data_IF_966018950909
#
_entry.id   IF_966018950909
#
_cell.length_a   1.000
_cell.length_b   1.000
_cell.length_c   1.000
_cell.angle_alpha   90.00
_cell.angle_beta   90.00
_cell.angle_gamma   90.00
#
_symmetry.space_group_name_H-M   'P 1'
#
loop_
_entity.id
_entity.type
_entity.pdbx_description
1 polymer ?
#
# COMPACT_ATOMS: atom_id res chain seq x y z
N UNK A 1 13.61 10.25 -16.83
CA UNK A 1 13.83 10.71 -15.44
C UNK A 1 12.91 12.03 -15.91
N UNK A 2 11.82 12.53 -14.38
CA UNK A 2 11.65 13.86 -13.77
C UNK A 2 12.28 14.43 -13.04
N UNK A 3 12.14 15.57 -13.20
CA UNK A 3 13.32 16.20 -12.03
C UNK A 3 12.24 16.65 -11.52
N UNK A 4 12.99 16.86 -9.95
CA UNK A 4 12.14 17.61 -9.53
C UNK A 4 11.65 19.40 -9.50
N UNK A 5 10.90 19.85 -8.90
CA UNK A 5 10.29 20.91 -9.34
C UNK A 5 9.17 20.95 -10.67
N UNK A 6 9.33 19.88 -11.48
CA UNK A 6 8.64 19.74 -12.39
C UNK A 6 7.27 18.86 -12.27
N UNK A 7 6.27 19.47 -12.97
CA UNK A 7 4.86 18.58 -12.59
C UNK A 7 4.83 17.28 -13.41
N UNK A 8 4.46 16.44 -12.91
CA UNK A 8 4.54 15.01 -13.40
C UNK A 8 3.39 14.73 -14.40
N UNK A 9 3.50 15.20 -15.80
CA UNK A 9 1.84 14.85 -16.76
C UNK A 9 0.92 13.92 -16.38
N UNK A 10 1.77 13.05 -15.98
CA UNK A 10 0.60 11.44 -15.55
C UNK A 10 0.16 12.06 -14.66
N UNK A 11 0.69 12.34 -13.20
CA UNK A 11 0.00 12.43 -11.87
C UNK A 11 -0.78 14.09 -11.53
N UNK A 12 -0.69 14.74 -12.93
CA UNK A 12 -1.41 15.88 -12.86
C UNK A 12 -2.89 15.43 -12.96
N UNK A 13 -3.02 14.76 -13.36
CA UNK A 13 -4.70 14.04 -13.90
C UNK A 13 -5.25 13.56 -12.87
N UNK A 14 -4.42 12.91 -11.72
CA UNK A 14 -4.85 12.07 -10.84
C UNK A 14 -4.46 12.19 -9.55
N UNK A 15 -5.94 13.20 -9.34
CA UNK A 15 -5.79 13.42 -7.44
C UNK A 15 -5.94 12.57 -6.97
N UNK A 16 -6.62 11.33 -6.85
CA UNK A 16 -6.14 10.50 -5.88
C UNK A 16 -4.80 9.70 -6.46
N UNK A 17 -3.80 9.38 -7.19
CA UNK A 17 -2.53 8.74 -7.41
C UNK A 17 -1.74 9.74 -6.71
N UNK A 18 -2.23 11.02 -6.91
CA UNK A 18 -0.85 11.78 -6.35
C UNK A 18 -1.35 11.69 -4.53
N UNK A 19 -2.00 11.28 -4.04
CA UNK A 19 -2.40 11.35 -2.50
C UNK A 19 -1.58 10.13 -1.97
N UNK A 20 -1.76 8.89 -2.86
CA UNK A 20 -1.05 7.59 -2.43
C UNK A 20 0.93 8.20 -2.45
N UNK A 21 1.36 9.13 -3.50
CA UNK A 21 2.77 9.37 -3.60
C UNK A 21 2.77 10.76 -2.57
N UNK A 22 2.02 10.98 -1.74
CA UNK A 22 2.00 11.75 -0.67
C UNK A 22 3.73 12.01 -0.19
N UNK A 23 4.05 13.49 -0.27
CA UNK A 23 5.83 13.43 0.16
C UNK A 23 6.76 12.72 -1.10
N UNK A 24 6.38 12.64 -1.81
CA UNK A 24 6.71 12.63 -3.43
C UNK A 24 6.49 13.58 -4.33
N UNK A 25 5.48 14.10 -4.40
CA UNK A 25 4.93 15.06 -5.28
C UNK A 25 3.73 16.21 -4.15
N UNK A 26 3.60 17.32 -4.58
CA UNK A 26 2.38 18.14 -3.89
C UNK A 26 1.09 17.38 -4.20
N UNK A 27 -0.03 16.81 -3.29
CA UNK A 27 -1.22 16.27 -4.02
C UNK A 27 -1.93 17.72 -4.57
N UNK A 28 -1.81 18.64 -4.19
CA UNK A 28 -2.74 19.59 -4.63
C UNK A 28 -1.96 21.07 -4.80
N UNK A 29 -2.30 21.87 -5.62
CA UNK A 29 -1.68 22.86 -5.59
C UNK A 29 -1.97 24.01 -4.54
N UNK A 30 -0.33 24.81 -4.45
CA UNK A 30 -0.57 25.53 -2.79
C UNK A 30 -0.19 26.68 -3.00
N UNK A 31 -1.41 27.90 -3.39
CA UNK A 31 -0.50 29.37 -3.44
C UNK A 31 0.31 29.84 -2.41
N UNK A 32 0.43 29.16 -1.20
CA UNK A 32 1.50 29.65 0.11
C UNK A 32 2.84 28.93 -0.32
N UNK A 33 3.02 27.96 -1.02
CA UNK A 33 4.50 27.14 -1.51
C UNK A 33 4.32 27.46 -2.45
N UNK A 34 3.72 28.49 -3.61
CA UNK A 34 3.65 28.61 -5.16
C UNK A 34 4.30 27.09 -6.05
N UNK A 35 2.77 26.00 -5.42
CA UNK A 35 3.47 24.62 -5.87
C UNK A 35 2.16 24.50 -6.64
N UNK A 36 2.13 23.78 -7.98
CA UNK A 36 1.29 23.01 -8.97
C UNK A 36 1.06 21.61 -8.17
N UNK A 37 -0.40 21.00 -8.63
CA UNK A 37 -0.55 19.95 -8.40
C UNK A 37 0.26 18.76 -8.95
N UNK A 38 0.77 17.93 -8.99
CA UNK A 38 1.32 16.71 -9.06
C UNK A 38 2.94 17.64 -9.36
N UNK A 39 3.27 18.67 -8.89
CA UNK A 39 4.78 18.97 -8.71
C UNK A 39 5.25 18.31 -7.94
N UNK A 40 6.54 17.56 -8.70
CA UNK A 40 7.44 16.55 -7.82
C UNK A 40 8.39 17.31 -6.76
N UNK A 41 8.08 16.82 -5.45
CA UNK A 41 9.01 17.15 -4.15
C UNK A 41 10.61 16.48 -4.53
N UNK A 42 10.54 15.52 -5.21
CA UNK A 42 11.99 14.44 -5.84
C UNK A 42 11.83 14.30 -6.88
N UNK A 43 13.05 14.18 -7.40
CA UNK A 43 13.14 13.67 -8.96
C UNK A 43 12.82 11.96 -9.03
N UNK A 44 12.01 11.40 -9.86
CA UNK A 44 12.03 10.02 -9.95
C UNK A 44 11.91 9.59 -11.57
N UNK A 45 12.36 8.11 -11.79
CA UNK A 45 12.58 7.12 -12.62
C UNK A 45 10.83 7.22 -13.18
N UNK A 46 10.57 7.27 -14.60
CA UNK A 46 9.37 7.40 -14.90
C UNK A 46 8.99 5.87 -15.01
N UNK A 47 7.85 5.40 -15.32
CA UNK A 47 7.01 4.51 -15.78
C UNK A 47 8.19 3.67 -17.11
N UNK A 48 7.63 2.58 -16.83
CA UNK A 48 8.35 1.50 -18.49
C UNK A 48 9.88 1.71 -18.69
N UNK A 49 10.20 2.12 -17.73
CA UNK A 49 11.78 1.90 -17.37
C UNK A 49 12.41 0.52 -17.22
N UNK A 50 13.56 -0.28 -18.14
CA UNK A 50 13.79 -1.18 -17.86
C UNK A 50 15.51 -1.24 -17.49
N UNK A 51 15.80 -2.16 -16.43
CA UNK A 51 16.86 -2.23 -15.91
C UNK A 51 17.67 -3.79 -15.33
N UNK A 52 18.91 -4.08 -15.32
CA UNK A 52 19.46 -5.27 -15.01
C UNK A 52 19.72 -4.98 -13.68
N UNK A 53 20.09 -6.03 -12.86
CA UNK A 53 21.00 -6.14 -12.07
C UNK A 53 21.39 -7.80 -11.92
N UNK A 54 22.60 -7.97 -11.94
CA UNK A 54 24.12 -8.81 -11.83
C UNK A 54 24.28 -9.08 -10.58
N UNK A 55 24.11 -10.30 -10.22
CA UNK A 55 24.60 -10.90 -8.80
C UNK A 55 25.73 -11.89 -9.33
N UNK A 56 26.85 -11.41 -8.78
CA UNK A 56 27.66 -12.65 -8.68
C UNK A 56 28.37 -13.33 -7.40
N UNK A 57 28.37 -14.26 -7.01
CA UNK A 57 28.82 -14.65 -5.80
C UNK A 57 29.82 -15.69 -5.81
N UNK A 58 30.72 -15.80 -4.95
CA UNK A 58 32.18 -17.17 -4.72
C UNK A 58 31.56 -18.28 -4.84
N UNK A 59 30.17 -18.09 -4.12
CA UNK A 59 29.42 -19.99 -3.14
C UNK A 59 28.34 -19.78 -4.29
N UNK A 60 27.63 -21.00 -4.64
CA UNK A 60 26.45 -21.65 -5.55
C UNK A 60 25.77 -20.44 -4.48
N UNK A 61 24.58 -19.66 -5.89
CA UNK A 61 23.44 -19.22 -5.73
C UNK A 61 22.80 -19.83 -4.96
N UNK A 62 21.61 -19.63 -3.92
CA UNK A 62 20.78 -20.91 -3.10
C UNK A 62 19.60 -20.16 -3.91
N UNK A 63 18.46 -21.01 -4.23
CA UNK A 63 17.38 -20.98 -4.55
C UNK A 63 16.40 -20.05 -3.80
N UNK A 64 16.65 -19.93 -2.59
CA UNK A 64 15.93 -19.21 -1.85
C UNK A 64 15.98 -17.25 -2.25
N UNK A 65 17.35 -16.61 -2.77
CA UNK A 65 17.69 -15.55 -3.47
C UNK A 65 16.60 -15.23 -4.56
N UNK A 66 17.15 -16.33 -5.90
CA UNK A 66 15.81 -16.60 -6.93
C UNK A 66 14.44 -16.36 -6.19
N UNK A 67 14.34 -17.19 -5.13
CA UNK A 67 12.80 -17.32 -5.07
C UNK A 67 12.26 -15.26 -3.94
N UNK A 68 13.34 -15.21 -3.06
CA UNK A 68 13.49 -13.68 -2.46
C UNK A 68 12.78 -12.40 -4.20
N UNK A 69 13.68 -12.78 -5.23
CA UNK A 69 13.76 -11.87 -6.22
C UNK A 69 12.18 -11.74 -6.85
N UNK A 70 12.20 -12.85 -7.42
CA UNK A 70 10.51 -13.39 -8.21
C UNK A 70 9.40 -12.77 -6.60
N UNK A 71 9.73 -12.95 -5.63
CA UNK A 71 8.29 -12.30 -4.64
C UNK A 71 8.80 -10.64 -5.05
N UNK A 72 9.92 -10.06 -5.36
CA UNK A 72 10.11 -8.84 -5.45
C UNK A 72 9.79 -8.44 -6.60
N UNK A 73 9.43 -9.49 -7.88
CA UNK A 73 9.24 -8.94 -8.86
C UNK A 73 7.56 -8.66 -8.76
N UNK A 74 7.13 -10.36 -8.05
CA UNK A 74 5.45 -10.49 -8.21
C UNK A 74 4.80 -9.58 -7.53
N UNK A 75 5.04 -9.03 -6.06
CA UNK A 75 4.54 -8.13 -5.20
C UNK A 75 5.29 -7.14 -4.45
N UNK A 76 6.42 -6.89 -4.93
CA UNK A 76 7.19 -5.78 -4.74
C UNK A 76 7.61 -4.48 -5.30
N UNK A 77 8.40 -3.24 -4.52
CA UNK A 77 8.74 -2.48 -5.31
C UNK A 77 9.84 -2.04 -4.67
N UNK A 78 10.32 -0.77 -5.48
CA UNK A 78 11.65 -0.33 -5.03
C UNK A 78 11.50 1.51 -4.73
N UNK A 79 11.98 1.92 -3.69
CA UNK A 79 11.75 3.34 -3.29
C UNK A 79 11.01 3.70 -2.33
N UNK A 80 10.27 5.01 -2.80
CA UNK A 80 9.64 5.77 -1.48
C UNK A 80 8.38 5.02 -1.55
N UNK A 81 7.42 5.03 -0.45
CA UNK A 81 5.71 4.87 -0.73
C UNK A 81 5.35 3.50 -1.77
N UNK A 82 6.24 2.73 -1.93
CA UNK A 82 6.20 1.30 -2.35
C UNK A 82 4.97 0.00 -1.70
N UNK A 83 4.42 0.88 -0.47
CA UNK A 83 3.74 0.29 -0.07
C UNK A 83 2.30 0.51 -0.21
N UNK A 84 1.96 1.44 -1.35
CA UNK A 84 1.06 2.44 -2.00
C UNK A 84 1.14 2.50 -3.39
N UNK A 85 1.89 1.42 -4.09
CA UNK A 85 1.91 0.97 -5.33
C UNK A 85 2.83 1.78 -6.19
N UNK A 86 3.28 2.80 -5.69
CA UNK A 86 4.66 3.75 -6.33
C UNK A 86 6.22 3.25 -5.96
N UNK A 87 6.85 2.68 -7.58
CA UNK A 87 8.13 2.19 -7.53
C UNK A 87 8.07 0.52 -7.60
N UNK A 88 6.37 0.27 -8.13
CA UNK A 88 6.48 -1.40 -8.55
C UNK A 88 7.31 -1.55 -9.51
N UNK A 89 7.95 -2.54 -9.16
CA UNK A 89 8.84 -3.62 -10.33
C UNK A 89 8.14 -4.69 -10.88
N UNK A 90 7.97 -4.88 -12.00
CA UNK A 90 7.82 -6.01 -12.33
C UNK A 90 9.32 -7.03 -12.55
N UNK A 91 9.69 -8.28 -12.73
CA UNK A 91 10.30 -9.12 -13.04
C UNK A 91 10.14 -9.79 -14.35
N UNK A 92 11.22 -9.33 -15.30
CA UNK A 92 11.30 -9.93 -16.74
C UNK A 92 11.63 -11.35 -17.04
N UNK A 93 12.50 -11.22 -16.66
CA UNK A 93 13.46 -12.92 -17.03
C UNK A 93 14.69 -13.15 -15.71
N UNK A 94 15.03 -14.23 -15.45
CA UNK A 94 16.01 -14.32 -14.59
C UNK A 94 16.97 -15.71 -15.64
N UNK A 95 18.11 -15.00 -16.11
CA UNK A 95 19.34 -16.04 -16.23
C UNK A 95 20.33 -16.21 -15.66
N UNK A 96 20.48 -17.24 -15.85
CA UNK A 96 22.11 -17.97 -15.11
C UNK A 96 22.97 -18.86 -15.87
N UNK A 97 23.89 -18.28 -16.21
CA UNK A 97 25.39 -18.91 -16.85
C UNK A 97 24.65 -18.57 -18.41
N UNK A 98 24.17 -17.79 -18.95
CA UNK A 98 23.74 -17.54 -20.06
C UNK A 98 22.05 -18.39 -20.05
N UNK A 99 21.28 -19.45 -19.97
CA UNK A 99 20.17 -19.90 -20.03
C UNK A 99 19.22 -19.04 -19.24
N UNK A 100 18.20 -18.78 -19.54
CA UNK A 100 17.21 -18.82 -19.02
C UNK A 100 16.03 -19.86 -17.75
N UNK A 101 15.97 -19.34 -16.60
CA UNK A 101 16.02 -19.98 -15.54
C UNK A 101 14.75 -19.94 -14.59
N UNK A 102 13.91 -18.36 -15.43
CA UNK A 102 12.85 -18.19 -15.08
C UNK A 102 11.85 -16.63 -16.22
N UNK A 103 10.90 -16.55 -16.38
CA UNK A 103 10.31 -15.50 -17.30
C UNK A 103 9.15 -15.16 -16.40
N UNK A 104 8.10 -14.19 -16.89
CA UNK A 104 7.22 -13.26 -16.37
C UNK A 104 5.88 -14.16 -17.12
N UNK A 105 5.25 -13.92 -15.74
CA UNK A 105 4.11 -14.39 -15.94
C UNK A 105 3.51 -14.31 -17.37
N UNK A 106 2.67 -14.74 -18.41
CA UNK A 106 1.88 -14.75 -19.60
C UNK A 106 0.42 -14.06 -19.64
N UNK A 107 -0.51 -14.98 -18.35
CA UNK A 107 -1.42 -14.25 -17.68
C UNK A 107 -1.49 -14.55 -16.19
N UNK A 108 -2.75 -13.80 -15.73
CA UNK A 108 -2.85 -13.49 -14.41
C UNK A 108 -3.17 -15.23 -14.02
N UNK A 109 -3.43 -16.15 -14.26
CA UNK A 109 -3.57 -17.42 -14.01
C UNK A 109 -2.70 -17.91 -13.71
N UNK A 110 -1.01 -17.80 -14.77
CA UNK A 110 0.27 -17.89 -14.57
C UNK A 110 0.65 -17.37 -13.40
N UNK A 111 0.58 -15.96 -13.09
CA UNK A 111 0.43 -15.24 -12.16
C UNK A 111 0.60 -15.74 -10.69
N UNK A 112 -0.65 -16.36 -10.81
CA UNK A 112 -1.32 -17.00 -9.42
C UNK A 112 -0.63 -18.45 -9.38
N UNK A 113 -0.12 -18.92 -10.36
CA UNK A 113 0.55 -20.33 -9.98
C UNK A 113 1.77 -20.21 -9.60
N UNK A 114 2.57 -19.03 -10.33
CA UNK A 114 3.97 -18.36 -9.36
C UNK A 114 3.87 -17.81 -7.81
N UNK A 115 2.65 -17.51 -7.80
CA UNK A 115 2.08 -16.79 -6.17
C UNK A 115 2.74 -18.29 -5.27
N UNK A 116 1.51 -18.96 -5.66
CA UNK A 116 1.57 -20.00 -5.14
C UNK A 116 2.98 -21.21 -5.30
N UNK A 117 3.55 -21.14 -5.77
CA UNK A 117 4.97 -21.55 -5.85
C UNK A 117 6.12 -20.95 -4.85
N UNK A 118 6.18 -20.12 -4.66
CA UNK A 118 6.61 -19.26 -3.80
C UNK A 118 6.50 -19.17 -2.40
N UNK A 119 5.04 -18.77 -2.25
CA UNK A 119 4.52 -18.45 -0.79
C UNK A 119 4.36 -20.21 0.13
N UNK A 120 4.75 -21.37 -0.62
CA UNK A 120 5.19 -22.50 0.01
C UNK A 120 3.94 -22.59 0.81
N UNK A 121 5.29 -23.71 2.01
CA UNK A 121 4.37 -23.83 3.19
C UNK A 121 5.23 -22.60 4.25
N UNK A 122 3.48 -22.04 4.36
CA UNK A 122 3.18 -20.80 5.16
C UNK A 122 3.06 -21.10 7.03
N UNK A 123 3.46 -20.47 8.18
CA UNK A 123 3.41 -20.90 9.22
C UNK A 123 2.17 -20.46 9.68
N UNK A 124 1.23 -21.41 10.49
CA UNK A 124 -0.22 -20.98 10.87
C UNK A 124 -0.04 -20.01 12.21
N UNK A 125 0.44 -20.04 12.53
CA UNK A 125 0.34 -18.82 13.56
C UNK A 125 0.64 -17.86 12.89
N UNK A 126 0.39 -16.62 13.85
CA UNK A 126 -0.23 -15.18 13.34
C UNK A 126 2.06 -14.83 13.60
N UNK A 127 2.00 -14.23 12.50
CA UNK A 127 3.88 -13.82 12.78
C UNK A 127 4.39 -12.61 13.47
N UNK A 128 5.87 -12.80 14.49
CA UNK A 128 5.74 -11.41 15.43
C UNK A 128 6.14 -10.18 14.68
N UNK A 129 6.19 -10.18 13.03
CA UNK A 129 6.36 -9.26 11.65
C UNK A 129 5.84 -9.31 10.26
N UNK A 130 5.67 -8.64 10.14
CA UNK A 130 5.24 -8.95 8.39
C UNK A 130 6.26 -10.05 7.52
N UNK A 131 5.12 -11.11 7.67
CA UNK A 131 5.92 -12.36 7.25
C UNK A 131 4.54 -13.12 6.32
N UNK A 132 4.66 -13.55 5.40
CA UNK A 132 3.85 -15.42 4.88
C UNK A 132 3.78 -16.02 6.22
N UNK A 133 2.20 -16.46 6.00
CA UNK A 133 1.21 -16.90 6.98
C UNK A 133 0.47 -17.41 6.75
N UNK A 134 -0.21 -18.41 7.02
CA UNK A 134 -1.65 -18.68 6.75
C UNK A 134 -2.87 -17.71 7.10
N UNK A 135 -2.34 -16.54 7.28
CA UNK A 135 -3.13 -15.61 7.10
C UNK A 135 -2.99 -14.31 6.21
N UNK A 136 -2.07 -14.49 5.36
CA UNK A 136 -1.43 -14.35 3.68
C UNK A 136 -2.69 -14.24 3.05
N UNK A 137 -3.30 -12.76 2.61
CA UNK A 137 -4.13 -12.83 1.50
C UNK A 137 -3.61 -11.94 -0.15
N UNK A 138 -3.77 -12.63 -0.57
CA UNK A 138 -3.52 -11.70 -1.99
C UNK A 138 -4.72 -11.92 -3.44
N UNK A 139 -4.81 -10.82 -3.24
CA UNK A 139 -5.83 -10.38 -4.31
C UNK A 139 -5.17 -9.52 -5.69
N UNK A 140 -6.06 -9.52 -6.95
CA UNK A 140 -6.34 -8.96 -8.16
C UNK A 140 -7.30 -8.00 -7.71
N UNK A 141 -7.18 -6.76 -7.65
CA UNK A 141 -8.60 -5.63 -7.00
C UNK A 141 -8.85 -5.13 -8.09
N UNK A 142 -8.04 -5.24 -9.17
CA UNK A 142 -8.32 -3.73 -10.50
C UNK A 142 -6.98 -3.90 -11.64
N UNK A 143 -8.37 -3.64 -12.85
CA UNK A 143 -7.38 -3.92 -14.26
C UNK A 143 -7.68 -2.73 -14.80
N UNK A 144 -6.45 -2.38 -15.61
CA UNK A 144 -6.35 -1.36 -16.91
C UNK A 144 -5.15 -1.10 -17.64
N UNK A 145 -5.34 -0.34 -18.85
CA UNK A 145 -4.47 -0.10 -20.25
C UNK A 145 -3.53 0.54 -19.54
N UNK A 146 -3.57 1.16 -17.94
CA UNK A 146 -1.91 2.40 -18.02
C UNK A 146 -2.39 2.10 -15.98
N UNK A 147 -1.19 2.20 -15.47
CA UNK A 147 -0.72 1.87 -14.20
C UNK A 147 -1.12 3.26 -13.41
N UNK A 148 -1.56 4.47 -14.12
CA UNK A 148 -2.19 5.91 -13.19
C UNK A 148 -3.58 5.60 -12.94
N UNK A 149 -4.63 4.64 -14.10
CA UNK A 149 -5.81 4.63 -13.67
C UNK A 149 -5.54 3.27 -12.45
N UNK A 150 -5.21 2.37 -12.36
CA UNK A 150 -5.14 1.12 -10.95
C UNK A 150 -4.47 2.05 -9.91
N UNK A 151 -3.81 3.12 -9.61
CA UNK A 151 -3.63 3.93 -8.42
C UNK A 151 -5.00 4.67 -8.58
N UNK A 152 -5.18 5.65 -9.42
CA UNK A 152 -6.26 6.53 -8.96
C UNK A 152 -7.26 5.75 -8.71
N UNK A 153 -7.77 4.27 -8.94
CA UNK A 153 -8.96 4.13 -8.11
C UNK A 153 -8.65 3.70 -6.92
N UNK A 154 -7.42 2.68 -6.96
CA UNK A 154 -6.98 2.23 -5.38
C UNK A 154 -7.11 3.67 -4.65
N UNK A 155 -6.59 4.52 -4.68
CA UNK A 155 -6.31 6.04 -3.89
C UNK A 155 -7.50 6.40 -4.10
N UNK A 156 -8.95 6.44 -4.61
CA UNK A 156 -9.64 7.26 -4.52
C UNK A 156 -10.87 6.19 -3.41
N UNK A 157 -10.86 4.76 -4.10
CA UNK A 157 -11.44 4.12 -2.42
C UNK A 157 -11.09 4.00 -1.11
N UNK A 158 -9.63 3.75 -1.34
CA UNK A 158 -9.16 4.02 0.18
C UNK A 158 -8.94 5.09 1.23
N UNK A 159 -9.35 6.63 -0.25
CA UNK A 159 -9.74 7.58 0.66
C UNK A 159 -10.84 7.67 0.79
N UNK A 160 -11.92 7.32 0.22
CA UNK A 160 -13.31 7.49 0.49
C UNK A 160 -13.48 6.48 1.87
N UNK A 161 -13.27 5.67 1.77
CA UNK A 161 -13.23 4.89 3.21
C UNK A 161 -12.74 5.07 4.23
N UNK A 162 -11.50 5.57 4.31
CA UNK A 162 -10.60 6.25 5.61
C UNK A 162 -11.14 7.25 6.13
N UNK A 163 -11.22 8.30 4.92
CA UNK A 163 -11.53 10.33 5.57
C UNK A 163 -13.08 10.11 6.18
N UNK A 164 -13.02 11.13 6.98
CA UNK A 164 -14.33 11.36 7.02
C UNK A 164 -15.09 12.65 6.05
N UNK A 165 -13.34 12.92 5.36
CA UNK A 165 -13.95 14.07 4.56
C UNK A 165 -13.71 15.69 4.95
N UNK A 166 -13.67 16.52 4.14
CA UNK A 166 -14.37 18.34 4.58
C UNK A 166 -15.85 18.54 4.18
N UNK A 167 -16.94 18.66 4.97
CA UNK A 167 -18.16 18.61 4.72
C UNK A 167 -18.74 17.61 4.36
N UNK A 168 -17.99 16.08 4.60
CA UNK A 168 -18.58 15.10 3.91
C UNK A 168 -18.10 14.16 2.46
N UNK A 169 -16.96 15.34 2.15
CA UNK A 169 -16.48 14.86 0.68
C UNK A 169 -15.37 15.12 1.09
N UNK A 170 -14.48 14.14 -0.26
CA UNK A 170 -13.29 13.49 -0.39
C UNK A 170 -13.27 13.59 -1.69
N UNK A 171 -12.20 14.54 -2.70
CA UNK A 171 -11.88 14.42 -4.05
C UNK A 171 -13.49 14.88 -4.55
N UNK A 172 -14.03 15.76 -3.79
CA UNK A 172 -15.50 15.90 -4.59
C UNK A 172 -16.75 14.70 -4.61
N UNK A 173 -16.43 14.04 -3.97
CA UNK A 173 -16.96 12.58 -3.93
C UNK A 173 -17.22 12.79 -2.36
N UNK A 174 -18.63 11.74 -2.46
CA UNK A 174 -19.32 11.40 -0.86
C UNK A 174 -18.64 10.62 0.31
N UNK A 175 -17.53 10.71 0.86
CA UNK A 175 -17.05 10.06 2.09
C UNK A 175 -17.99 9.12 2.44
N UNK A 176 -17.85 7.54 2.84
CA UNK A 176 -18.41 6.67 3.33
C UNK A 176 -18.47 6.72 5.16
N UNK A 177 -17.59 7.81 5.60
CA UNK A 177 -17.63 8.14 7.08
C UNK A 177 -17.67 6.99 8.02
N UNK A 178 -17.08 5.84 7.13
CA UNK A 178 -17.17 4.72 8.46
C UNK A 178 -16.39 4.97 10.10
N UNK A 179 -15.59 5.66 10.03
CA UNK A 179 -15.11 5.84 11.52
C UNK A 179 -14.99 7.66 12.29
N UNK A 180 -16.64 7.70 12.74
CA UNK A 180 -17.49 8.53 13.65
C UNK A 180 -16.41 8.58 14.43
N UNK A 181 -15.92 7.67 15.13
CA UNK A 181 -15.14 7.32 16.80
C UNK A 181 -14.08 8.40 16.29
N UNK A 182 -13.40 7.70 15.28
CA UNK A 182 -12.27 8.52 15.18
C UNK A 182 -12.05 9.92 14.55
N UNK A 183 -13.21 10.21 14.36
CA UNK A 183 -13.54 11.57 13.62
C UNK A 183 -13.95 12.71 15.22
N UNK A 184 -14.77 12.01 15.84
CA UNK A 184 -14.84 12.61 17.22
C UNK A 184 -13.57 12.83 18.09
N UNK A 185 -12.67 11.43 17.99
CA UNK A 185 -11.63 11.71 18.66
C UNK A 185 -10.39 12.88 18.41
N UNK A 186 -10.62 12.89 17.02
CA UNK A 186 -9.88 14.28 16.32
C UNK A 186 -10.50 15.46 16.70
N UNK A 187 -11.43 15.66 17.13
CA UNK A 187 -12.66 16.96 17.89
C UNK A 187 -12.45 17.25 19.47
N UNK A 188 -11.36 16.30 20.28
CA UNK A 188 -11.17 16.14 21.22
C UNK A 188 -12.20 15.36 21.96
N UNK A 189 -12.84 14.70 22.00
CA UNK A 189 -14.12 13.49 22.35
C UNK A 189 -12.68 12.48 22.72
N UNK A 190 -11.92 12.28 23.80
CA UNK A 190 -11.02 11.43 23.89
C UNK A 190 -11.35 10.29 25.06
N UNK A 191 -12.20 9.29 24.98
CA UNK A 191 -12.04 8.33 25.87
C UNK A 191 -10.97 7.39 26.46
N UNK A 192 -11.10 7.47 27.64
CA UNK A 192 -10.22 6.94 28.56
C UNK A 192 -8.97 5.76 27.32
N UNK A 193 -10.03 4.80 27.31
CA UNK A 193 -9.44 3.57 26.81
C UNK A 193 -9.46 3.73 25.21
N UNK A 194 -9.97 5.06 24.60
CA UNK A 194 -9.53 4.53 23.00
C UNK A 194 -8.41 5.01 22.08
N UNK A 195 -8.68 4.33 21.52
CA UNK A 195 -7.33 5.33 20.12
C UNK A 195 -8.28 5.01 18.80
N UNK A 196 -7.86 5.90 17.78
CA UNK A 196 -8.77 5.58 16.52
C UNK A 196 -8.37 3.89 15.96
N UNK A 197 -9.73 3.55 14.83
CA UNK A 197 -9.72 2.59 14.57
C UNK A 197 -9.14 2.20 13.13
N UNK A 198 -8.28 3.69 12.79
CA UNK A 198 -7.54 3.39 11.31
C UNK A 198 -6.43 2.98 11.75
N UNK A 199 -5.83 2.88 12.92
CA UNK A 199 -4.67 2.52 13.57
C UNK A 199 -3.68 1.30 12.66
N UNK A 200 -5.23 0.21 12.26
CA UNK A 200 -4.36 -0.51 11.77
C UNK A 200 -3.81 -0.62 9.95
N UNK A 201 -3.75 0.48 9.32
CA UNK A 201 -3.25 1.36 8.38
C UNK A 201 -1.83 1.55 8.40
N UNK A 202 -1.49 1.28 9.77
CA UNK A 202 -0.31 1.96 10.19
C UNK A 202 -0.50 3.07 11.33
N UNK A 203 1.17 3.26 11.63
CA UNK A 203 1.44 4.33 12.27
C UNK A 203 2.70 4.70 11.76
N UNK A 204 2.84 5.86 11.99
CA UNK A 204 1.91 7.06 13.26
C UNK A 204 0.95 7.19 11.97
N UNK A 205 -0.17 8.07 12.63
CA UNK A 205 -1.47 8.05 12.12
C UNK A 205 -1.85 9.94 12.52
N UNK A 206 -1.58 11.27 12.38
CA UNK A 206 -1.55 11.99 12.02
C UNK A 206 -3.40 13.05 11.76
N UNK A 207 -3.92 13.56 12.92
CA UNK A 207 -5.33 14.09 12.82
C UNK A 207 -5.07 15.46 12.50
N UNK A 208 -3.95 16.18 13.01
CA UNK A 208 -3.69 17.30 13.22
C UNK A 208 -2.23 17.71 13.26
N UNK A 209 -1.70 18.81 12.84
CA UNK A 209 -0.19 19.46 13.33
C UNK A 209 0.18 19.45 14.42
N UNK A 210 -0.42 19.24 15.60
CA UNK A 210 0.01 19.22 16.62
C UNK A 210 0.03 17.84 17.29
N UNK A 211 1.34 17.53 17.77
CA UNK A 211 1.61 16.85 18.81
C UNK A 211 0.63 15.20 19.82
N UNK A 212 -0.67 16.59 20.13
CA UNK A 212 -1.54 15.60 20.93
C UNK A 212 -2.77 15.31 19.97
N UNK A 213 -2.17 15.57 18.46
CA UNK A 213 -3.78 15.20 17.37
C UNK A 213 -3.25 14.23 16.67
N UNK A 214 -1.51 13.10 17.32
CA UNK A 214 -0.85 12.02 16.38
C UNK A 214 -1.57 10.71 17.40
N UNK A 215 -1.53 9.49 16.81
CA UNK A 215 -1.57 8.32 17.29
C UNK A 215 -0.40 7.91 16.61
N UNK A 216 0.28 7.01 17.53
CA UNK A 216 1.85 6.48 17.30
C UNK A 216 1.77 5.30 18.46
N UNK A 217 3.21 4.17 17.96
CA UNK A 217 2.89 3.33 18.94
C UNK A 217 4.03 3.96 20.21
N UNK A 218 3.74 3.63 21.79
CA UNK A 218 4.03 4.24 22.92
C UNK A 218 5.23 4.46 22.77
N UNK A 219 5.94 2.65 22.56
CA UNK A 219 7.71 2.80 22.72
C UNK A 219 8.36 2.75 21.26
N UNK A 220 8.06 2.68 20.52
CA UNK A 220 8.42 2.28 18.80
C UNK A 220 8.32 4.14 17.67
N UNK A 221 8.68 4.03 17.03
CA UNK A 221 8.39 5.50 16.18
C UNK A 221 6.91 4.72 15.13
N UNK A 222 7.20 3.70 14.56
CA UNK A 222 6.44 3.42 13.67
C UNK A 222 6.22 2.31 13.18
N UNK A 223 4.77 1.63 13.06
CA UNK A 223 4.10 0.25 12.21
C UNK A 223 3.78 1.07 11.05
N UNK A 224 4.31 0.22 10.23
CA UNK A 224 4.19 0.22 8.68
C UNK A 224 3.00 -0.43 8.40
N UNK A 225 2.13 0.30 7.65
CA UNK A 225 0.82 -0.33 6.84
C UNK A 225 1.17 -2.19 6.84
N UNK A 226 0.30 -2.96 6.98
CA UNK A 226 0.27 -4.46 6.83
C UNK A 226 -0.10 -4.54 5.55
N UNK A 227 -1.21 -3.73 5.06
CA UNK A 227 -1.42 -3.80 3.27
C UNK A 227 -0.61 -3.49 2.57
N UNK A 228 -0.15 -3.58 1.33
CA UNK A 228 0.85 -3.86 0.01
C UNK A 228 -0.14 -3.59 -0.42
N UNK A 229 0.18 -2.61 -2.15
CA UNK A 229 -0.48 -2.28 -3.04
C UNK A 229 0.72 -2.53 -4.12
N UNK A 230 0.43 -3.18 -5.15
CA UNK A 230 1.66 -3.77 -6.10
C UNK A 230 1.16 -3.33 -7.68
N UNK A 231 1.46 -2.83 -8.47
CA UNK A 231 0.84 -2.52 -10.21
C UNK A 231 2.02 -3.11 -10.40
N UNK A 232 1.06 -4.74 -11.48
CA UNK A 232 2.10 -5.73 -12.31
C UNK A 232 1.61 -5.68 -13.58
N UNK A 233 2.38 -4.87 -13.98
CA UNK A 233 2.18 -5.63 -16.03
C UNK A 233 2.07 -6.99 -16.45
N UNK A 234 1.09 -7.44 -17.14
CA UNK A 234 0.88 -8.38 -17.74
C UNK A 234 0.63 -8.22 -19.35
N UNK A 235 1.19 -8.18 -20.34
CA UNK A 235 0.92 -8.18 -21.57
C UNK A 235 0.68 -6.14 -21.40
N UNK A 236 -0.20 -6.68 -22.19
CA UNK A 236 -0.42 -4.26 -22.01
C UNK A 236 -1.34 -4.20 -21.00
N UNK A 237 -1.83 -5.00 -20.48
CA UNK A 237 -2.82 -4.52 -19.17
C UNK A 237 -1.67 -4.57 -17.90
N UNK A 238 -2.57 -3.66 -16.85
CA UNK A 238 -1.77 -3.65 -15.49
C UNK A 238 -2.62 -3.89 -14.40
N UNK A 239 -2.47 -4.56 -13.49
CA UNK A 239 -3.08 -5.37 -12.63
C UNK A 239 -2.82 -4.60 -11.48
N UNK A 240 -3.56 -4.28 -10.21
CA UNK A 240 -3.47 -3.68 -8.89
C UNK A 240 -3.67 -5.36 -7.66
N UNK A 241 -2.79 -5.69 -7.43
CA UNK A 241 -2.50 -6.32 -6.42
C UNK A 241 -2.37 -5.89 -5.57
N UNK A 242 -3.02 -6.54 -4.23
CA UNK A 242 -2.87 -6.04 -2.53
C UNK A 242 -2.52 -7.29 -2.13
N UNK A 243 -1.69 -7.27 -1.22
CA UNK A 243 -0.70 -8.26 -0.42
C UNK A 243 -1.29 -7.58 1.01
N UNK A 244 -1.69 -8.79 1.99
CA UNK A 244 -2.24 -8.64 3.21
C UNK A 244 -2.03 -9.18 4.09
N UNK A 245 -0.72 -8.33 5.16
CA UNK A 245 0.21 -9.67 5.47
C UNK A 245 0.14 -9.14 7.05
N UNK A 246 -0.90 -10.15 7.82
CA UNK A 246 -1.01 -9.91 8.75
C UNK A 246 -0.32 -10.54 10.13
N UNK A 247 0.27 -9.72 10.86
CA UNK A 247 1.25 -10.23 12.11
C UNK A 247 0.66 -9.89 13.46
N UNK A 248 1.58 -10.19 14.65
CA UNK A 248 1.82 -8.99 15.96
C UNK A 248 1.95 -7.56 15.39
N UNK A 249 0.79 -6.81 15.65
CA UNK A 249 0.71 -5.52 15.05
C UNK A 249 1.82 -4.55 15.63
N UNK A 250 1.88 -4.73 17.04
CA UNK A 250 3.07 -4.23 17.72
C UNK A 250 3.50 -5.28 19.03
N UNK A 251 4.45 -5.22 19.28
CA UNK A 251 5.26 -6.04 20.29
C UNK A 251 4.54 -6.29 21.25
N UNK A 252 3.93 -7.72 21.65
CA UNK A 252 3.65 -7.79 22.77
C UNK A 252 3.43 -6.76 24.09
N UNK A 253 2.54 -6.14 24.50
CA UNK A 253 2.93 -5.61 26.07
C UNK A 253 2.65 -4.00 25.59
N UNK A 254 3.31 -3.70 24.18
CA UNK A 254 2.89 -2.48 23.84
C UNK A 254 1.68 -2.02 23.83
N UNK A 255 1.87 -0.36 24.19
CA UNK A 255 0.37 0.24 23.82
C UNK A 255 0.46 1.16 22.59
N UNK A 256 -0.34 1.51 22.51
CA UNK A 256 -0.92 2.70 21.71
C UNK A 256 -0.35 4.19 22.47
N UNK A 257 -0.01 5.12 21.92
CA UNK A 257 -0.44 6.69 22.51
C UNK A 257 -1.48 7.13 21.44
N UNK A 258 -2.25 7.79 22.10
CA UNK A 258 -3.39 8.07 21.21
C UNK A 258 -3.40 9.97 22.01
N UNK A 259 -2.64 10.65 21.56
CA UNK A 259 -2.45 11.92 21.63
C UNK A 259 -1.93 12.44 22.94
N UNK A 260 -0.74 11.77 23.41
CA UNK A 260 -0.21 11.73 24.44
C UNK A 260 -0.83 11.30 25.49
N UNK A 261 -1.73 9.81 25.18
CA UNK A 261 -2.34 8.39 26.13
C UNK A 261 -1.65 7.19 25.77
N UNK A 262 -1.31 6.49 26.31
CA UNK A 262 -1.58 5.11 26.57
C UNK A 262 -2.69 4.73 26.89
N UNK A 263 -2.52 3.77 25.93
CA UNK A 263 -4.19 2.58 25.60
C UNK A 263 -3.53 2.05 25.10
N UNK A 264 -4.25 0.59 25.75
CA UNK A 264 -4.21 -0.92 25.09
C UNK A 264 -4.39 -0.79 23.65
N UNK A 265 -3.47 -1.99 22.71
CA UNK A 265 -3.06 -1.85 21.67
C UNK A 265 -4.50 -2.87 20.80
N UNK A 266 -5.76 -2.45 20.57
CA UNK A 266 -6.90 -3.19 20.92
C UNK A 266 -7.27 -2.79 19.01
N UNK A 267 -6.16 -4.03 17.94
CA UNK A 267 -6.68 -4.24 16.60
C UNK A 267 -7.17 -4.74 15.62
N UNK A 268 -8.21 -4.22 15.05
CA UNK A 268 -9.41 -4.33 14.04
C UNK A 268 -8.70 -4.75 12.60
N UNK A 269 -8.35 -6.18 12.56
CA UNK A 269 -8.02 -6.61 11.46
C UNK A 269 -9.02 -6.53 10.50
N UNK A 270 -10.46 -6.58 10.88
CA UNK A 270 -11.50 -6.60 10.12
C UNK A 270 -11.26 -5.36 9.30
N UNK A 271 -11.52 -4.47 9.75
CA UNK A 271 -11.19 -3.00 9.04
C UNK A 271 -10.54 -3.32 7.66
N UNK A 272 -9.52 -3.80 7.87
CA UNK A 272 -8.44 -4.26 6.30
C UNK A 272 -9.29 -5.36 5.81
N UNK A 273 -10.04 -6.26 5.98
CA UNK A 273 -10.89 -7.43 5.48
C UNK A 273 -12.11 -6.59 5.00
N UNK A 274 -12.78 -5.20 5.22
CA UNK A 274 -13.85 -5.03 5.06
C UNK A 274 -13.66 -3.87 4.02
N UNK A 275 -12.19 -2.96 4.05
CA UNK A 275 -11.92 -2.29 3.09
C UNK A 275 -11.75 -3.81 1.41
N UNK A 276 -11.29 -4.49 1.85
CA UNK A 276 -11.19 -5.39 0.52
C UNK A 276 -12.60 -6.00 -0.31
N UNK A 277 -12.69 -6.77 0.95
CA UNK A 277 -14.30 -7.51 0.78
C UNK A 277 -15.40 -6.90 0.07
N UNK A 278 -15.84 -5.68 1.34
CA UNK A 278 -16.87 -4.53 1.71
C UNK A 278 -17.37 -3.71 0.63
N UNK A 279 -18.74 -3.73 0.92
CA UNK A 279 -18.97 -2.53 -0.12
C UNK A 279 -19.05 -1.06 0.32
N UNK A 280 -19.33 -0.41 -0.93
CA UNK A 280 -18.99 1.45 -0.78
C UNK A 280 -20.43 2.34 -0.15
N UNK A 281 -20.52 3.27 0.25
CA UNK A 281 -21.62 3.77 0.69
C UNK A 281 -23.03 3.46 0.13
N UNK A 282 -22.83 2.91 -1.51
CA UNK A 282 -23.93 2.74 -2.20
C UNK A 282 -24.20 1.57 -1.67
N UNK A 283 -24.03 0.35 -1.67
CA UNK A 283 -23.85 -0.51 -1.46
C UNK A 283 -23.15 -1.69 -2.60
N UNK A 284 -22.44 -0.73 -3.53
CA UNK A 284 -21.58 -1.62 -4.57
C UNK A 284 -20.41 -2.33 -3.73
N UNK A 285 -20.02 -3.50 -4.79
CA UNK A 285 -18.94 -4.05 -4.09
C UNK A 285 -17.56 -2.72 -4.30
N UNK A 286 -16.84 -2.31 -3.16
CA UNK A 286 -16.04 -1.93 -3.48
C UNK A 286 -14.70 -2.63 -4.31
N UNK A 287 -14.44 -3.59 -4.50
CA UNK A 287 -13.37 -4.12 -5.68
C UNK A 287 -14.45 -5.01 -6.20
N UNK A 288 -15.62 -4.93 -7.59
CA UNK A 288 -16.17 -5.83 -8.52
C UNK A 288 -15.90 -6.71 -9.24
N UNK A 289 -14.33 -6.05 -9.49
CA UNK A 289 -13.41 -6.81 -10.45
C UNK A 289 -11.91 -8.01 -9.84
N UNK A 290 -12.72 -7.94 -8.20
CA UNK A 290 -11.37 -8.92 -7.57
C UNK A 290 -11.35 -10.37 -7.73
N UNK A 291 -10.37 -10.58 -7.97
CA UNK A 291 -10.02 -12.21 -8.07
C UNK A 291 -8.40 -12.51 -7.18
N UNK A 292 -9.36 -13.25 -6.21
CA UNK A 292 -8.45 -13.73 -5.00
C UNK A 292 -7.67 -15.07 -5.58
N UNK A 293 -5.74 -14.50 -5.49
CA UNK A 293 -5.03 -15.28 -5.90
C UNK A 293 -4.60 -16.02 -4.82
N UNK A 294 -4.33 -15.80 -3.60
CA UNK A 294 -4.37 -16.42 -2.60
C UNK A 294 -4.79 -16.12 -1.52
#
# INVERSE_FOLDING_TARGET
MTEVGAVHQQFQRYDASRYLGYGLMEAFASKKKNTQAGQLNRSCINEEQIFSVTIASRNPIKSSLIDSIVALGLLGGLGSRVRHGMGSVVLESISKDGQSIWEAPADIKAYQQMLKGIVGSVATKLPPFSAFSASTRIDSLLTASNPYNVLADFGNRILLYRSWGRDGKVLGQTSEKRFKPDHDWSKFDRPRDFHPRRVVFGLPHNYGPKANMSVKPAEHDRRSSPLLFHVHKIGSEYYGISLLLESDFLPAGEKIDAGGKDVPANIEWSILHDFLDGNDKQGNSRFAQREPLL
#
